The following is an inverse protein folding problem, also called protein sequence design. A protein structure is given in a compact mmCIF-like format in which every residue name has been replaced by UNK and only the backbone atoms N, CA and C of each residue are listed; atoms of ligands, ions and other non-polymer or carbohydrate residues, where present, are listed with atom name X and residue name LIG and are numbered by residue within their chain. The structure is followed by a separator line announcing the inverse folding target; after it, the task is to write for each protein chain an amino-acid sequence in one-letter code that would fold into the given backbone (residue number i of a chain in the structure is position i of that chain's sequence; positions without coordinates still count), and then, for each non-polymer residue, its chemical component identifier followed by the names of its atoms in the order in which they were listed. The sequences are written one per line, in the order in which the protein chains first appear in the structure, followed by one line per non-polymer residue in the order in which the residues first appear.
data_IF_204530663755
#
_entry.id   IF_204530663755
#
_cell.length_a   1.000
_cell.length_b   1.000
_cell.length_c   1.000
_cell.angle_alpha   90.00
_cell.angle_beta   90.00
_cell.angle_gamma   90.00
#
_symmetry.space_group_name_H-M   'P 1'
#
loop_
_entity.id
_entity.type
_entity.pdbx_description
1 polymer ?
#
# COMPACT_ATOMS: atom_id res chain seq x y z
N UNK A 1 28.47 6.13 0.91
CA UNK A 1 26.95 7.04 0.46
C UNK A 1 25.92 6.33 0.15
N UNK A 2 24.79 6.19 0.36
CA UNK A 2 23.48 5.11 0.02
C UNK A 2 23.10 5.92 -1.06
N UNK A 3 23.69 4.86 -2.12
CA UNK A 3 22.48 5.37 -3.82
C UNK A 3 21.47 4.90 -3.39
N UNK A 4 20.53 6.01 -3.99
CA UNK A 4 18.93 5.52 -4.62
C UNK A 4 18.80 4.79 -5.09
N UNK A 5 18.02 3.46 -4.84
CA UNK A 5 17.85 2.31 -5.30
C UNK A 5 16.80 2.63 -6.55
N UNK A 6 17.33 3.22 -8.11
CA UNK A 6 16.53 4.15 -8.79
C UNK A 6 15.82 2.70 -9.30
N UNK A 7 16.64 1.24 -9.78
CA UNK A 7 16.80 0.43 -10.71
C UNK A 7 15.39 0.02 -10.09
N UNK A 8 15.29 -0.40 -8.76
CA UNK A 8 14.08 -1.21 -7.92
C UNK A 8 12.96 -0.04 -8.03
N UNK A 9 12.80 1.44 -7.69
CA UNK A 9 12.30 2.18 -8.16
C UNK A 9 11.55 3.34 -9.53
N UNK A 10 12.11 2.74 -10.23
CA UNK A 10 11.42 2.98 -11.44
C UNK A 10 11.25 1.96 -12.59
N UNK A 11 10.32 1.89 -13.15
CA UNK A 11 10.04 0.84 -14.44
C UNK A 11 9.39 1.35 -15.48
N UNK A 12 9.40 0.79 -16.32
CA UNK A 12 9.31 1.43 -17.87
C UNK A 12 7.89 1.73 -18.40
N UNK A 13 6.79 0.68 -17.96
CA UNK A 13 5.60 0.66 -18.30
C UNK A 13 4.61 1.54 -17.13
N UNK A 14 4.86 1.04 -15.94
CA UNK A 14 3.89 1.58 -14.32
C UNK A 14 4.64 2.25 -13.76
N UNK A 15 4.61 3.68 -14.03
CA UNK A 15 4.67 4.21 -13.04
C UNK A 15 3.70 4.96 -11.90
N UNK A 16 3.18 5.05 -11.24
CA UNK A 16 2.20 5.80 -10.69
C UNK A 16 2.99 6.52 -9.59
N UNK A 17 2.98 8.17 -9.34
CA UNK A 17 3.32 8.95 -8.56
C UNK A 17 1.84 9.65 -7.50
N UNK A 18 2.10 8.93 -6.73
CA UNK A 18 0.91 9.64 -5.38
C UNK A 18 -0.43 8.76 -5.88
N UNK A 19 -0.92 7.67 -6.16
CA UNK A 19 -1.72 7.28 -6.67
C UNK A 19 -2.60 7.00 -5.74
N UNK A 20 -4.45 7.55 -5.62
CA UNK A 20 -5.34 6.82 -5.10
C UNK A 20 -5.67 5.41 -5.22
N UNK A 21 -6.56 5.07 -4.75
CA UNK A 21 -7.38 3.87 -4.48
C UNK A 21 -9.00 3.77 -5.08
N UNK A 22 -9.05 4.92 -5.56
CA UNK A 22 -10.45 5.29 -6.31
C UNK A 22 -11.53 5.37 -4.93
N UNK A 23 -12.80 5.03 -5.21
CA UNK A 23 -14.04 4.93 -4.17
C UNK A 23 -13.18 4.29 -2.39
N UNK A 24 -12.14 3.13 -2.82
CA UNK A 24 -12.04 2.72 -1.63
C UNK A 24 -11.35 3.80 -0.80
N UNK A 25 -10.57 4.70 -1.38
CA UNK A 25 -9.71 5.95 -0.99
C UNK A 25 -10.73 6.65 -0.53
N UNK A 26 -11.77 7.15 -0.93
CA UNK A 26 -12.41 8.12 -0.27
C UNK A 26 -13.29 7.39 0.51
N UNK A 27 -13.75 6.67 0.98
CA UNK A 27 -13.86 5.12 2.16
C UNK A 27 -13.43 6.08 3.01
N UNK A 28 -12.22 6.09 3.39
CA UNK A 28 -11.12 6.32 4.23
C UNK A 28 -11.05 7.59 4.56
N UNK A 29 -11.48 8.60 4.25
CA UNK A 29 -11.50 9.96 3.75
C UNK A 29 -9.98 10.53 3.27
N UNK A 30 -9.66 9.57 2.37
CA UNK A 30 -8.51 9.92 1.48
C UNK A 30 -7.80 9.17 2.05
N UNK A 31 -7.00 8.65 0.61
CA UNK A 31 -5.81 7.52 1.27
C UNK A 31 -5.08 7.13 0.10
N UNK A 32 -3.70 8.03 -0.55
CA UNK A 32 -3.05 7.99 -1.71
C UNK A 32 -1.35 7.02 -1.23
N UNK A 33 -0.70 6.20 -1.89
CA UNK A 33 0.01 5.30 -1.89
C UNK A 33 1.17 6.48 -2.35
N UNK A 34 2.93 6.57 -2.06
CA UNK A 34 3.80 7.42 -2.41
C UNK A 34 3.95 7.07 -3.82
N UNK A 35 3.87 5.91 -3.96
CA UNK A 35 4.43 5.37 -5.29
C UNK A 35 4.03 3.68 -5.52
N UNK A 36 3.10 3.84 -6.76
CA UNK A 36 3.42 2.02 -7.66
C UNK A 36 4.22 1.79 -8.70
N UNK A 37 5.06 0.70 -8.75
CA UNK A 37 6.27 0.62 -9.63
C UNK A 37 6.31 -0.72 -10.38
N UNK A 38 5.99 -1.08 -11.14
CA UNK A 38 5.62 -2.43 -12.26
C UNK A 38 4.36 -2.94 -11.00
N UNK A 39 4.57 -4.22 -10.33
CA UNK A 39 3.54 -4.88 -9.81
C UNK A 39 3.72 -4.18 -8.08
N UNK A 40 4.64 -2.97 -7.59
CA UNK A 40 5.19 -3.41 -6.23
C UNK A 40 4.47 -2.07 -5.59
N UNK A 41 3.66 -1.93 -4.58
CA UNK A 41 3.23 -0.81 -3.93
C UNK A 41 4.36 -0.46 -2.92
N UNK A 42 4.76 1.05 -2.84
CA UNK A 42 5.50 1.51 -2.07
C UNK A 42 5.22 2.95 -1.46
N UNK A 43 5.78 2.38 0.17
CA UNK A 43 6.19 3.84 1.15
C UNK A 43 7.09 4.08 1.23
N UNK A 44 7.22 5.58 1.12
CA UNK A 44 8.45 5.93 1.51
C UNK A 44 8.71 6.71 2.83
N UNK A 45 9.61 6.46 4.02
CA UNK A 45 9.49 6.68 4.88
C UNK A 45 11.25 7.65 4.95
N UNK A 46 10.46 8.90 5.56
CA UNK A 46 12.09 9.77 5.91
C UNK A 46 12.04 9.68 7.37
N UNK A 47 12.48 8.96 8.18
CA UNK A 47 12.42 8.35 9.31
C UNK A 47 14.45 9.01 10.41
N UNK A 48 14.67 8.86 11.02
CA UNK A 48 16.21 8.81 11.76
C UNK A 48 16.14 7.44 12.22
N UNK A 49 15.18 6.05 12.30
CA UNK A 49 15.53 5.44 12.42
C UNK A 49 15.58 4.14 11.23
N UNK A 50 15.82 3.88 10.59
CA UNK A 50 16.13 2.65 9.88
C UNK A 50 15.21 1.26 10.39
N UNK A 51 14.52 1.13 11.57
CA UNK A 51 13.69 -0.29 11.61
C UNK A 51 12.29 -0.21 11.22
N UNK A 52 12.21 -1.18 10.22
CA UNK A 52 10.61 -1.55 10.20
C UNK A 52 9.52 -1.41 11.44
N UNK A 53 9.03 -0.38 11.46
CA UNK A 53 7.63 -0.06 12.90
C UNK A 53 6.25 -0.49 12.64
N UNK A 54 5.74 -1.32 13.70
CA UNK A 54 4.15 -1.99 13.04
C UNK A 54 3.34 -1.34 12.22
N UNK A 55 3.49 0.38 12.97
CA UNK A 55 2.79 1.08 12.10
C UNK A 55 2.55 1.81 10.52
N UNK A 56 3.95 1.06 9.54
CA UNK A 56 4.45 1.39 8.95
C UNK A 56 3.71 -0.28 8.10
N UNK A 57 3.60 -1.51 8.56
CA UNK A 57 3.23 -2.44 7.82
C UNK A 57 2.03 -2.28 7.66
N UNK A 58 1.02 -1.57 8.91
CA UNK A 58 -0.07 -1.42 9.04
C UNK A 58 -0.83 -0.69 7.69
N UNK A 59 0.25 0.53 7.53
CA UNK A 59 0.11 1.72 6.49
C UNK A 59 -0.56 1.01 4.91
N UNK A 60 0.67 0.09 5.01
CA UNK A 60 0.86 -1.05 3.75
C UNK A 60 -0.15 -1.64 3.56
N UNK A 61 -0.24 -2.15 4.45
CA UNK A 61 -1.59 -3.35 4.31
C UNK A 61 -3.00 -2.79 4.33
N UNK A 62 -3.17 -1.31 4.68
CA UNK A 62 -4.42 -0.99 3.83
C UNK A 62 -4.54 -0.26 3.08
N UNK A 63 -3.41 0.22 2.18
CA UNK A 63 -2.93 0.54 0.52
C UNK A 63 -3.10 -0.34 0.24
N UNK A 64 -2.51 -2.01 0.34
CA UNK A 64 -2.85 -3.29 -0.08
C UNK A 64 -4.14 -3.91 -0.13
N UNK A 65 -4.96 -3.47 0.83
CA UNK A 65 -6.34 -3.36 0.44
C UNK A 65 -7.20 -3.00 0.07
N UNK A 66 -6.90 -1.58 -0.43
CA UNK A 66 -7.41 -0.51 -0.89
C UNK A 66 -7.41 -0.79 -2.46
N UNK A 67 -5.93 -1.13 -2.44
CA UNK A 67 -5.39 -1.41 -4.18
C UNK A 67 -6.38 -2.48 -4.80
N UNK A 68 -6.77 -3.47 -3.89
CA UNK A 68 -6.74 -5.06 -4.30
C UNK A 68 -8.50 -4.51 -4.37
N UNK A 69 -9.46 -3.68 -3.77
CA UNK A 69 -10.82 -3.55 -3.81
C UNK A 69 -11.18 -2.24 -4.95
N UNK A 70 -10.08 -1.59 -5.09
CA UNK A 70 -10.07 -0.58 -6.27
C UNK A 70 -9.70 -1.52 -7.79
N UNK A 71 -9.62 -2.17 -7.52
CA UNK A 71 -8.90 -3.46 -8.64
C UNK A 71 -9.89 -3.87 -9.10
N UNK A 72 -10.56 -4.45 -8.18
CA UNK A 72 -11.91 -5.62 -8.27
C UNK A 72 -12.83 -4.86 -9.02
N UNK A 73 -12.92 -3.19 -8.68
CA UNK A 73 -13.91 -2.26 -9.37
C UNK A 73 -13.20 -1.94 -10.88
N UNK A 74 -12.12 -1.56 -10.94
CA UNK A 74 -11.59 -1.15 -12.43
C UNK A 74 -10.43 -1.91 -12.29
N UNK A 75 -10.54 -3.20 -13.52
CA UNK A 75 -9.53 -4.12 -13.70
C UNK A 75 -7.72 -3.39 -14.39
N UNK A 76 -8.46 -2.26 -14.86
CA UNK A 76 -6.84 -1.38 -15.52
C UNK A 76 -6.11 -0.97 -14.25
N UNK A 77 -6.49 -0.84 -12.86
CA UNK A 77 -5.63 -0.35 -11.72
C UNK A 77 -4.45 -1.64 -11.65
N UNK A 78 -3.13 -1.28 -11.34
CA UNK A 78 -2.10 -2.77 -11.49
C UNK A 78 -2.29 -3.69 -10.58
N UNK A 79 -2.11 -4.97 -10.92
CA UNK A 79 -1.82 -6.03 -9.91
C UNK A 79 -0.92 -5.40 -8.90
N UNK A 80 -1.25 -6.04 -7.24
CA UNK A 80 0.01 -5.37 -6.62
C UNK A 80 0.50 -7.03 -6.17
N UNK A 81 1.72 -7.29 -6.51
CA UNK A 81 2.07 -8.72 -5.73
C UNK A 81 3.17 -8.42 -5.18
N UNK A 82 4.31 -7.02 -4.55
CA UNK A 82 5.22 -6.80 -4.42
C UNK A 82 4.88 -5.70 -3.19
N UNK A 83 5.65 -5.72 -2.08
CA UNK A 83 5.14 -4.36 -1.27
C UNK A 83 6.39 -4.14 -0.82
N UNK A 84 6.82 -2.66 -0.84
CA UNK A 84 7.91 -1.95 -0.80
C UNK A 84 8.09 -0.58 0.51
N UNK A 85 9.00 -1.03 1.38
CA UNK A 85 9.06 0.22 2.42
C UNK A 85 10.33 0.65 1.64
N UNK A 86 10.46 2.00 1.52
CA UNK A 86 11.74 2.95 1.07
C UNK A 86 11.96 3.69 2.02
N UNK A 87 13.53 3.79 2.40
CA UNK A 87 14.17 4.46 3.60
C UNK A 87 14.83 5.25 3.11
N UNK A 88 14.32 6.65 2.76
CA UNK A 88 15.14 7.68 2.01
C UNK A 88 15.95 7.82 2.38
N UNK A 89 16.50 8.15 3.44
CA UNK A 89 17.46 8.68 4.42
C UNK A 89 18.59 7.38 4.54
N UNK A 90 18.83 6.77 4.08
CA UNK A 90 19.40 5.26 4.38
C UNK A 90 19.29 4.74 2.89
N UNK A 91 18.95 5.33 1.31
CA UNK A 91 18.82 4.62 0.33
C UNK A 91 18.48 3.09 0.32
N UNK A 92 17.37 2.82 1.45
CA UNK A 92 17.89 1.36 1.53
C UNK A 92 15.67 0.82 1.32
N UNK A 93 15.82 0.03 0.34
CA UNK A 93 14.42 -0.32 -0.05
C UNK A 93 14.10 -1.71 0.30
N UNK A 94 13.28 -1.98 1.95
CA UNK A 94 12.46 -3.40 2.00
C UNK A 94 11.78 -3.78 1.15
N UNK A 95 11.41 -4.91 0.04
CA UNK A 95 10.60 -5.44 0.01
C UNK A 95 10.06 -7.21 0.06
N UNK A 96 8.93 -7.38 -0.27
CA UNK A 96 8.66 -8.74 0.33
C UNK A 96 7.21 -8.73 -0.77
N UNK A 97 6.77 -10.19 -1.05
CA UNK A 97 6.13 -10.17 -1.93
C UNK A 97 4.36 -10.28 -1.19
N UNK A 98 3.48 -9.76 -1.44
CA UNK A 98 2.34 -10.03 -1.10
C UNK A 98 1.79 -11.08 -0.77
N UNK A 99 2.21 -12.09 -0.96
CA UNK A 99 1.61 -13.92 -0.66
C UNK A 99 1.95 -14.06 1.19
N UNK A 100 2.96 -13.23 1.20
CA UNK A 100 3.43 -13.25 2.85
C UNK A 100 2.05 -12.80 3.60
N UNK A 101 1.17 -11.66 2.87
CA UNK A 101 -0.15 -11.43 3.83
C UNK A 101 -1.32 -12.58 3.36
N UNK A 102 -1.33 -12.62 1.74
CA UNK A 102 -2.80 -13.10 1.21
C UNK A 102 -2.78 -14.53 1.53
N UNK A 103 -1.43 -15.15 1.91
CA UNK A 103 -1.41 -17.03 2.34
C UNK A 103 -1.56 -17.11 4.02
N UNK A 104 -1.65 -16.09 4.75
CA UNK A 104 -2.38 -15.90 5.94
C UNK A 104 -3.18 -16.51 5.75
N UNK A 105 -3.67 -17.45 7.20
CA UNK A 105 -5.08 -17.75 7.61
C UNK A 105 -6.14 -16.62 7.68
N UNK A 106 -5.62 -15.79 8.33
CA UNK A 106 -6.29 -14.97 8.79
C UNK A 106 -6.82 -13.72 7.53
N UNK A 107 -5.68 -13.92 6.72
CA UNK A 107 -6.12 -12.38 5.79
C UNK A 107 -7.60 -12.24 5.46
N UNK A 108 -8.10 -13.17 4.84
CA UNK A 108 -9.94 -13.14 4.45
C UNK A 108 -10.52 -12.47 5.38
N UNK A 109 -10.22 -12.89 6.90
CA UNK A 109 -11.39 -12.81 7.83
C UNK A 109 -10.74 -10.76 8.39
N UNK A 110 -9.61 -10.52 7.71
CA UNK A 110 -8.68 -9.60 7.85
C UNK A 110 -8.95 -8.55 7.41
N UNK A 111 -9.35 -8.75 5.91
CA UNK A 111 -10.07 -8.02 4.89
C UNK A 111 -11.47 -7.45 4.94
N UNK A 112 -12.19 -8.66 5.34
CA UNK A 112 -13.49 -8.78 5.58
C UNK A 112 -13.92 -7.43 6.70
N UNK A 113 -13.00 -7.65 7.58
CA UNK A 113 -13.32 -6.72 9.19
C UNK A 113 -12.15 -5.28 8.84
N UNK A 114 -11.79 -5.16 7.82
CA UNK A 114 -10.91 -3.90 7.37
C UNK A 114 -12.34 -2.85 6.51
N UNK A 115 -12.66 -3.79 5.54
CA UNK A 115 -13.93 -2.63 4.92
C UNK A 115 -15.01 -3.26 5.75
N UNK A 116 -15.80 -4.10 6.46
CA UNK A 116 -16.82 -3.97 7.52
C UNK A 116 -16.89 -2.69 8.72
N UNK A 117 -15.42 -2.72 9.26
CA UNK A 117 -15.12 -1.09 9.99
C UNK A 117 -14.83 -0.12 9.40
N UNK A 118 -14.85 0.42 8.19
CA UNK A 118 -14.72 1.89 7.17
C UNK A 118 -16.07 1.60 7.01
N UNK A 119 -17.64 0.38 6.94
CA UNK A 119 -18.76 1.15 6.51
C UNK A 119 -19.45 1.67 7.70
N UNK A 120 -19.09 1.03 9.28
CA UNK A 120 -19.63 1.50 10.04
C UNK A 120 -19.26 2.80 10.78
N UNK A 121 -17.83 3.43 10.47
CA UNK A 121 -17.75 4.43 10.54
C UNK A 121 -18.45 5.13 9.69
N UNK A 122 -18.23 4.96 8.53
CA UNK A 122 -19.47 6.33 7.46
C UNK A 122 -20.22 6.17 7.54
N UNK A 123 -21.50 5.05 8.13
CA UNK A 123 -22.71 5.45 8.76
C UNK A 123 -22.72 5.72 9.93
N UNK A 124 -21.90 6.19 11.22
CA UNK A 124 -21.56 7.03 12.25
C UNK A 124 -21.46 8.36 11.60
N UNK A 125 -20.49 8.92 10.36
CA UNK A 125 -20.80 10.39 10.14
C UNK A 125 -21.24 10.74 9.28
N UNK A 126 -22.13 10.23 8.75
CA UNK A 126 -23.67 10.92 7.78
C UNK A 126 -24.39 11.67 8.30
N UNK A 127 -24.79 12.63 8.55
CA UNK A 127 -26.15 13.13 9.01
C UNK A 127 -27.24 12.35 8.85
#
# INVERSE_FOLDING_TARGET
MAITPFPDLLHDTTLLLNPSFGDASRAVGGADADLIVGDMLVDIKTTKDDAIKPEHLNQLLGYFLLARRHRAADPTFPIINRIGLYYSRYGHLHSFDASSWTEHPAFPETERWFFAKIEKLNRRFTP
#
